data_IF_290102439948
#
_entry.id   IF_290102439948
#
_cell.length_a   1.000
_cell.length_b   1.000
_cell.length_c   1.000
_cell.angle_alpha   90.00
_cell.angle_beta   90.00
_cell.angle_gamma   90.00
#
_symmetry.space_group_name_H-M   'P 1'
#
loop_
_entity.id
_entity.type
_entity.pdbx_description
1 polymer ?
#
# COMPACT_ATOMS: atom_id res chain seq x y z
N UNK A 1 -18.01 2.41 8.73
CA UNK A 1 -16.89 2.86 7.55
C UNK A 1 -17.49 4.18 6.87
N UNK A 2 -18.58 3.98 5.78
CA UNK A 2 -19.00 4.33 5.03
C UNK A 2 -19.94 5.09 5.49
N UNK A 3 -20.86 5.16 6.57
CA UNK A 3 -21.57 5.98 7.12
C UNK A 3 -20.63 7.17 7.82
N UNK A 4 -19.68 7.15 8.30
CA UNK A 4 -18.88 7.60 9.17
C UNK A 4 -18.12 8.93 7.77
N UNK A 5 -18.24 8.15 6.65
CA UNK A 5 -17.14 9.28 5.93
C UNK A 5 -18.00 10.27 4.88
N UNK A 6 -19.53 9.14 5.11
CA UNK A 6 -20.59 10.37 4.72
C UNK A 6 -21.12 11.11 5.31
N UNK A 7 -21.15 11.24 7.22
CA UNK A 7 -21.86 11.99 7.91
C UNK A 7 -20.58 13.15 8.64
N UNK A 8 -19.16 13.20 8.41
CA UNK A 8 -18.34 14.37 8.85
C UNK A 8 -17.62 15.10 7.42
N UNK A 9 -18.20 15.08 5.85
CA UNK A 9 -17.86 15.24 5.23
C UNK A 9 -16.19 16.28 5.30
N UNK A 10 -16.39 17.72 6.03
CA UNK A 10 -15.91 18.60 5.93
C UNK A 10 -14.44 18.25 7.27
N UNK A 11 -14.59 17.57 8.49
CA UNK A 11 -13.99 17.08 9.14
C UNK A 11 -12.68 16.00 8.27
N UNK A 12 -12.96 15.38 7.48
CA UNK A 12 -12.33 14.43 6.69
C UNK A 12 -11.47 14.84 5.69
N UNK A 13 -11.51 16.24 5.42
CA UNK A 13 -10.91 16.50 4.13
C UNK A 13 -9.06 16.65 4.35
N UNK A 14 -8.76 16.79 5.76
CA UNK A 14 -7.23 16.62 5.86
C UNK A 14 -6.93 15.25 5.67
N UNK A 15 -7.65 14.19 5.68
CA UNK A 15 -7.26 12.87 5.81
C UNK A 15 -7.74 12.35 3.92
N UNK A 16 -8.68 13.01 3.45
CA UNK A 16 -8.63 12.85 1.93
C UNK A 16 -7.56 13.30 1.17
N UNK A 17 -6.78 14.56 1.59
CA UNK A 17 -5.66 15.23 1.05
C UNK A 17 -4.61 14.32 1.38
N UNK A 18 -4.48 13.66 2.62
CA UNK A 18 -3.15 12.75 3.17
C UNK A 18 -3.63 11.46 2.14
N UNK A 19 -4.31 11.39 1.98
CA UNK A 19 -4.61 9.54 1.20
C UNK A 19 -4.24 10.11 -0.15
N UNK A 20 -4.57 11.04 -0.92
CA UNK A 20 -4.24 11.51 -2.04
C UNK A 20 -2.73 11.37 -2.43
N UNK A 21 -2.03 12.15 -1.32
CA UNK A 21 -0.87 12.17 -1.18
C UNK A 21 0.11 11.02 -1.44
N UNK A 22 -0.41 10.03 -0.63
CA UNK A 22 0.19 8.78 -0.06
C UNK A 22 -0.09 7.95 -1.92
N UNK A 23 -1.38 8.33 -2.57
CA UNK A 23 -1.84 7.54 -3.90
C UNK A 23 -0.39 8.20 -4.68
N UNK A 24 -0.53 9.43 -4.94
CA UNK A 24 0.26 10.03 -5.78
C UNK A 24 1.78 9.46 -5.31
N UNK A 25 2.69 9.69 -4.41
CA UNK A 25 3.30 8.96 -3.44
C UNK A 25 4.09 7.63 -4.15
N UNK A 26 2.97 6.59 -4.46
CA UNK A 26 3.20 5.16 -4.35
C UNK A 26 2.99 5.29 -5.73
N UNK A 27 2.38 5.58 -7.05
CA UNK A 27 2.23 6.14 -7.96
C UNK A 27 3.50 6.91 -8.65
N UNK A 28 4.27 7.73 -8.24
CA UNK A 28 5.77 8.64 -8.14
C UNK A 28 6.52 6.82 -8.53
N UNK A 29 6.47 6.17 -7.20
CA UNK A 29 7.69 5.13 -6.73
C UNK A 29 7.12 3.79 -8.19
N UNK A 30 6.37 3.86 -8.31
CA UNK A 30 5.98 2.45 -8.86
C UNK A 30 6.38 1.89 -9.73
N UNK A 31 7.52 2.62 -10.97
CA UNK A 31 8.04 2.61 -12.22
C UNK A 31 9.38 2.40 -11.40
N UNK A 32 9.81 2.63 -10.69
CA UNK A 32 11.21 2.39 -10.08
C UNK A 32 10.95 0.96 -9.16
N UNK A 33 10.30 0.31 -8.75
CA UNK A 33 10.06 -0.47 -7.94
C UNK A 33 9.69 -1.84 -8.73
N UNK A 34 8.63 -1.33 -10.31
CA UNK A 34 7.97 -1.91 -11.19
C UNK A 34 10.15 -2.41 -12.06
N UNK A 35 10.40 -2.13 -12.13
CA UNK A 35 11.86 -1.97 -12.37
C UNK A 35 12.42 -3.21 -11.65
N UNK A 36 12.74 -2.99 -10.40
CA UNK A 36 13.29 -4.08 -9.61
C UNK A 36 12.64 -5.45 -9.56
N UNK A 37 11.22 -5.48 -9.56
CA UNK A 37 10.46 -6.60 -9.55
C UNK A 37 10.77 -7.47 -11.00
N UNK A 38 11.04 -6.87 -11.90
CA UNK A 38 11.09 -7.59 -13.07
C UNK A 38 12.56 -8.15 -13.80
N UNK A 39 13.32 -7.75 -12.82
CA UNK A 39 15.22 -8.22 -12.61
C UNK A 39 14.77 -9.21 -11.45
N UNK A 40 14.32 -9.03 -10.60
CA UNK A 40 14.60 -9.65 -9.22
C UNK A 40 14.05 -10.73 -9.22
N UNK A 41 12.43 -10.49 -8.83
CA UNK A 41 11.32 -11.56 -8.72
C UNK A 41 10.91 -12.59 -9.90
N UNK A 42 11.12 -12.70 -11.03
CA UNK A 42 11.11 -13.27 -12.38
C UNK A 42 11.80 -14.38 -11.73
N UNK A 43 12.92 -14.32 -11.26
CA UNK A 43 14.01 -15.74 -10.92
C UNK A 43 14.30 -15.87 -9.45
N UNK A 44 13.32 -15.51 -8.91
CA UNK A 44 13.47 -15.67 -7.32
C UNK A 44 12.90 -17.04 -7.11
N UNK A 45 13.30 -17.74 -6.62
CA UNK A 45 12.87 -19.20 -5.58
C UNK A 45 12.24 -18.84 -4.45
N UNK A 46 12.15 -17.98 -3.66
CA UNK A 46 11.70 -17.83 -2.55
C UNK A 46 10.78 -16.44 -2.92
N UNK A 47 9.43 -16.81 -3.07
CA UNK A 47 8.53 -15.44 -3.70
C UNK A 47 8.25 -15.26 -2.26
N UNK A 48 8.20 -14.28 -1.94
CA UNK A 48 7.80 -13.24 -0.71
C UNK A 48 6.02 -12.80 -1.00
N UNK A 49 5.32 -12.67 -2.09
CA UNK A 49 4.04 -12.73 -2.32
C UNK A 49 3.08 -14.18 -2.26
N UNK A 50 3.40 -13.96 -0.84
CA UNK A 50 1.94 -14.84 -0.15
C UNK A 50 0.86 -13.95 0.16
N UNK A 51 -0.25 -15.44 0.37
CA UNK A 51 -1.45 -14.88 0.68
C UNK A 51 -1.80 -14.19 1.77
N UNK A 52 -0.98 -13.96 2.78
CA UNK A 52 -1.17 -13.32 4.41
C UNK A 52 -0.90 -11.99 3.90
N UNK A 53 0.38 -11.43 2.89
CA UNK A 53 0.24 -10.06 2.53
C UNK A 53 -1.14 -9.55 1.72
N UNK A 54 -1.76 -10.38 1.45
CA UNK A 54 -2.86 -10.00 0.84
C UNK A 54 -4.03 -8.83 1.11
N UNK A 55 -4.15 -9.45 2.52
CA UNK A 55 -5.33 -8.80 3.71
C UNK A 55 -5.06 -7.51 3.65
N UNK A 56 -6.12 -6.70 3.62
CA UNK A 56 -6.34 -5.47 4.28
C UNK A 56 -6.48 -5.51 5.75
N UNK A 57 -5.37 -4.77 6.52
CA UNK A 57 -5.52 -4.35 7.95
C UNK A 57 -6.32 -2.64 7.95
N UNK A 58 -7.16 -2.41 8.81
CA UNK A 58 -8.41 -1.55 9.54
C UNK A 58 -7.30 0.13 8.80
N UNK A 59 -6.26 0.06 8.93
CA UNK A 59 -5.69 1.54 8.43
C UNK A 59 -5.78 1.41 6.55
N UNK A 60 -5.49 0.36 6.32
CA UNK A 60 -5.25 0.19 4.37
C UNK A 60 -7.42 0.41 4.27
N UNK A 61 -7.98 0.70 5.06
CA UNK A 61 -9.67 0.78 4.81
C UNK A 61 -9.97 1.57 4.89
N UNK A 62 -9.08 2.65 5.68
CA UNK A 62 -9.10 4.12 5.81
C UNK A 62 -8.73 4.69 4.63
N UNK A 63 -7.34 4.22 4.65
CA UNK A 63 -7.12 4.90 3.02
C UNK A 63 -7.68 4.47 1.86
N UNK A 64 -8.25 3.42 1.66
CA UNK A 64 -8.93 3.01 0.18
C UNK A 64 -10.34 3.67 0.44
N UNK A 65 -11.29 3.97 1.36
CA UNK A 65 -12.48 4.67 1.66
C UNK A 65 -12.44 6.46 1.74
N UNK A 66 -11.19 7.17 2.16
CA UNK A 66 -10.44 8.25 2.12
C UNK A 66 -10.32 8.61 0.32
N UNK A 67 -9.82 8.16 -0.42
CA UNK A 67 -10.18 7.76 -1.68
C UNK A 67 -11.60 7.57 -2.64
N UNK A 68 -12.56 7.11 -1.57
CA UNK A 68 -13.55 6.89 -2.61
C UNK A 68 -13.66 5.43 -2.82
N UNK A 69 -12.92 4.79 -2.46
CA UNK A 69 -12.76 3.00 -3.00
C UNK A 69 -12.90 2.31 -2.17
N UNK A 70 -13.37 0.94 -2.77
CA UNK A 70 -13.48 -0.04 -1.68
C UNK A 70 -12.41 -1.31 -1.84
N UNK A 71 -12.23 -1.68 -1.31
CA UNK A 71 -11.02 -2.85 -1.42
C UNK A 71 -11.72 -4.04 -2.13
N UNK A 72 -10.86 -4.84 -3.05
CA UNK A 72 -11.26 -5.32 -3.63
C UNK A 72 -11.63 -6.73 -2.75
N UNK A 73 -12.63 -7.81 -3.75
CA UNK A 73 -13.21 -8.75 -2.72
C UNK A 73 -12.01 -9.93 -2.25
N UNK A 74 -12.01 -10.33 -0.90
CA UNK A 74 -11.69 -11.22 -0.63
C UNK A 74 -11.68 -12.62 -0.93
N UNK A 75 -10.94 -13.15 -1.68
CA UNK A 75 -11.11 -15.11 -1.97
C UNK A 75 -11.16 -15.78 -0.73
N UNK A 76 -11.79 -16.38 -0.37
CA UNK A 76 -11.71 -17.10 0.77
C UNK A 76 -10.81 -18.38 0.42
N UNK A 77 -10.59 -19.37 1.39
CA UNK A 77 -10.12 -20.57 0.84
C UNK A 77 -8.86 -20.85 0.48
N UNK A 78 -8.28 -19.96 0.95
CA UNK A 78 -6.43 -19.62 0.36
C UNK A 78 -5.37 -19.79 2.06
N UNK A 79 -4.79 -20.86 2.08
CA UNK A 79 -3.75 -20.97 3.34
C UNK A 79 -2.94 -19.30 2.98
N UNK A 80 -2.56 -19.09 4.27
CA UNK A 80 -1.82 -18.04 4.40
C UNK A 80 -0.28 -17.81 3.90
N UNK A 81 -0.29 -19.31 3.94
CA UNK A 81 1.64 -19.61 3.26
C UNK A 81 1.58 -20.02 1.56
N UNK A 82 0.26 -19.83 0.67
CA UNK A 82 0.14 -20.16 -0.71
C UNK A 82 0.34 -18.93 -1.27
N UNK A 83 0.34 -19.33 -2.65
CA UNK A 83 0.75 -17.66 -3.96
C UNK A 83 -0.35 -17.27 -3.61
N UNK A 84 -0.14 -15.23 -3.08
CA UNK A 84 -1.33 -15.02 -3.28
C UNK A 84 -1.97 -14.82 -4.12
N UNK A 85 -3.63 -14.41 -3.55
CA UNK A 85 -5.06 -15.06 -4.74
C UNK A 85 -4.81 -14.09 -5.79
N UNK A 86 -4.01 -12.60 -5.69
CA UNK A 86 -3.95 -11.34 -6.74
C UNK A 86 -2.18 -12.09 -7.45
N UNK A 87 -1.82 -12.36 -7.08
CA UNK A 87 -0.43 -12.96 -7.77
C UNK A 87 -0.70 -13.95 -9.21
N UNK A 88 -0.45 -13.37 -10.66
CA UNK A 88 0.14 -13.50 -11.78
C UNK A 88 0.87 -13.75 -12.22
N UNK A 89 1.51 -14.79 -13.25
CA UNK A 89 2.29 -14.81 -14.11
C UNK A 89 3.70 -13.72 -14.26
N UNK A 90 2.71 -12.76 -14.40
CA UNK A 90 3.72 -10.93 -14.67
C UNK A 90 3.61 -10.48 -13.33
N UNK A 91 3.66 -10.92 -11.80
CA UNK A 91 3.68 -10.00 -11.23
C UNK A 91 2.06 -9.80 -10.67
N UNK A 92 1.52 -9.11 -9.65
CA UNK A 92 0.58 -9.20 -8.91
C UNK A 92 -0.57 -8.19 -10.33
N UNK A 93 -1.70 -8.35 -10.08
CA UNK A 93 -3.05 -8.27 -10.92
C UNK A 93 -3.17 -6.42 -10.17
N UNK A 94 -3.36 -6.51 -8.76
CA UNK A 94 -3.40 -4.82 -8.39
C UNK A 94 -2.33 -3.70 -8.81
N UNK A 95 -3.07 -2.90 -9.20
CA UNK A 95 -2.29 -1.35 -9.05
C UNK A 95 -1.32 -1.33 -7.26
N UNK A 96 0.23 -0.65 -7.64
CA UNK A 96 0.68 -0.82 -6.34
C UNK A 96 -0.25 0.22 -5.43
N UNK A 97 -0.46 1.37 -6.04
CA UNK A 97 -1.89 2.38 -4.82
C UNK A 97 -2.78 1.44 -4.21
N UNK A 98 -2.95 0.16 -4.75
CA UNK A 98 -4.67 -0.22 -4.28
C UNK A 98 -4.36 -1.21 -3.38
N UNK A 99 -2.60 -2.07 -3.36
CA UNK A 99 -2.46 -3.16 -2.35
C UNK A 99 -2.42 -2.69 -0.93
N UNK A 100 -2.51 -3.64 -0.14
CA UNK A 100 -2.77 -3.67 1.74
C UNK A 100 -0.85 -2.50 1.81
N UNK A 101 -1.30 -1.97 2.76
CA UNK A 101 0.16 -1.78 3.18
C UNK A 101 1.36 -2.83 3.75
N UNK A 102 1.02 -3.65 4.09
CA UNK A 102 1.56 -4.97 4.13
C UNK A 102 2.52 -5.79 2.68
N UNK A 103 1.82 -5.07 1.70
CA UNK A 103 2.45 -5.50 0.44
C UNK A 103 3.22 -4.45 -0.03
N UNK A 104 2.59 -3.03 -0.09
CA UNK A 104 3.68 -1.39 -0.16
C UNK A 104 4.95 -1.68 0.69
N UNK A 105 4.72 -1.95 1.60
CA UNK A 105 6.52 -1.14 2.68
C UNK A 105 7.04 -2.78 2.80
N UNK A 106 7.02 -3.63 1.98
CA UNK A 106 7.67 -4.91 2.23
C UNK A 106 8.97 -4.99 1.07
N UNK A 107 10.47 -4.69 1.18
CA UNK A 107 11.23 -4.96 0.31
C UNK A 107 12.44 -5.78 0.88
N UNK A 108 12.17 -7.09 0.10
CA UNK A 108 12.94 -8.31 0.21
C UNK A 108 14.72 -8.02 0.32
N UNK A 109 15.83 -8.63 0.81
CA UNK A 109 16.78 -8.42 0.74
C UNK A 109 17.52 -8.36 -0.62
N UNK A 110 17.51 -9.30 -1.66
CA UNK A 110 17.30 -9.02 -2.79
C UNK A 110 16.72 -8.14 -3.84
N UNK A 111 15.62 -7.43 -3.49
CA UNK A 111 14.94 -6.50 -3.95
C UNK A 111 16.09 -5.20 -3.58
N UNK A 112 16.64 -5.32 -2.34
CA UNK A 112 17.70 -3.98 -1.72
C UNK A 112 19.00 -4.06 -2.44
N UNK A 113 19.23 -4.72 -2.29
CA UNK A 113 20.44 -5.63 -3.32
C UNK A 113 20.64 -4.95 -4.92
N UNK A 114 19.53 -4.42 -4.97
CA UNK A 114 19.30 -4.45 -6.65
C UNK A 114 19.08 -2.88 -6.47
N UNK A 115 18.04 -2.63 -6.02
CA UNK A 115 17.78 -0.97 -6.04
C UNK A 115 18.93 0.06 -5.12
N UNK A 116 18.95 0.09 -4.05
CA UNK A 116 20.20 1.10 -3.51
C UNK A 116 21.23 0.89 -4.57
N UNK A 117 21.70 0.48 -5.84
CA UNK A 117 23.23 0.86 -6.38
C UNK A 117 22.49 1.94 -7.18
N UNK A 118 20.87 1.29 -7.67
CA UNK A 118 20.49 2.78 -8.89
C UNK A 118 20.63 4.03 -8.39
N UNK A 119 20.83 4.67 -9.47
CA UNK A 119 20.77 6.38 -9.46
C UNK A 119 19.85 6.99 -8.99
N UNK A 120 18.32 6.28 -9.05
CA UNK A 120 17.17 6.61 -8.55
C UNK A 120 16.76 6.52 -7.32
N UNK A 121 17.62 5.63 -6.74
CA UNK A 121 17.46 4.67 -5.16
C UNK A 121 16.95 6.24 -4.20
N UNK A 122 17.71 7.18 -4.34
CA UNK A 122 17.81 8.28 -3.68
C UNK A 122 16.37 9.27 -3.62
N UNK A 123 16.19 9.29 -4.83
CA UNK A 123 14.89 9.48 -5.16
C UNK A 123 13.26 9.13 -4.23
N UNK A 124 13.75 7.44 -4.63
CA UNK A 124 13.08 6.76 -4.30
C UNK A 124 12.81 6.71 -2.67
N UNK A 125 13.64 6.47 -2.19
CA UNK A 125 14.10 6.52 -0.35
C UNK A 125 13.48 7.92 0.42
N UNK A 126 13.65 8.96 -0.45
CA UNK A 126 12.81 10.20 -0.02
C UNK A 126 11.34 10.13 -0.53
N UNK A 127 10.96 10.05 -1.67
CA UNK A 127 9.33 9.69 -1.67
C UNK A 127 9.22 8.61 -0.57
N UNK A 128 9.43 7.79 -0.52
CA UNK A 128 9.19 6.43 0.45
C UNK A 128 8.87 7.12 1.54
N UNK A 129 10.00 8.41 2.10
CA UNK A 129 9.64 8.72 3.54
C UNK A 129 8.72 9.55 3.60
N UNK A 130 8.71 10.30 2.29
CA UNK A 130 7.36 11.44 2.60
C UNK A 130 5.69 10.21 2.16
N UNK A 131 5.79 9.23 1.77
CA UNK A 131 4.37 8.29 1.94
C UNK A 131 4.17 7.44 2.96
N UNK A 132 5.58 7.57 3.75
CA UNK A 132 5.32 6.86 4.95
C UNK A 132 5.15 8.32 6.19
N UNK A 133 5.56 8.79 6.01
CA UNK A 133 4.77 10.09 7.17
C UNK A 133 3.18 10.12 6.70
N UNK A 134 2.80 10.73 5.24
CA UNK A 134 1.45 11.00 4.93
C UNK A 134 0.65 9.78 5.44
N UNK A 135 0.95 8.57 5.49
CA UNK A 135 0.39 7.54 5.78
C UNK A 135 0.21 7.64 7.12
N UNK A 136 1.62 7.44 8.15
CA UNK A 136 1.26 7.88 9.51
C UNK A 136 0.29 9.32 10.05
N UNK A 137 0.29 10.60 9.42
CA UNK A 137 -0.34 11.47 9.62
C UNK A 137 -2.27 11.07 9.28
N UNK A 138 -2.52 10.60 8.39
CA UNK A 138 -3.59 10.27 8.00
C UNK A 138 -4.13 9.52 8.54
N UNK A 139 -4.19 8.44 9.39
CA UNK A 139 -4.32 6.96 10.17
C UNK A 139 -4.70 8.02 11.72
N UNK A 140 -3.20 8.92 12.04
CA UNK A 140 -3.47 9.31 13.39
C UNK A 140 -4.78 10.79 13.83
N UNK A 141 -4.80 11.34 12.25
CA UNK A 141 -6.15 12.13 12.07
C UNK A 141 -7.56 11.33 12.07
N UNK A 142 -7.50 10.34 11.29
CA UNK A 142 -8.46 9.09 11.77
C UNK A 142 -8.99 8.86 13.05
N UNK A 143 -7.63 8.16 13.96
CA UNK A 143 -8.22 8.21 14.92
C UNK A 143 -8.45 9.42 16.20
N UNK A 144 -8.07 10.80 15.77
CA UNK A 144 -8.52 11.72 16.96
C UNK A 144 -9.93 11.93 16.62
N UNK A 145 -10.23 11.91 15.64
CA UNK A 145 -11.76 12.40 15.17
C UNK A 145 -12.51 11.12 15.42
N UNK A 146 -12.37 9.90 15.17
CA UNK A 146 -13.62 8.84 15.74
C UNK A 146 -13.28 8.72 17.24
N UNK A 147 -12.07 9.02 18.12
CA UNK A 147 -11.89 8.88 19.29
C UNK A 147 -12.67 10.01 19.96
N UNK A 148 -13.16 11.11 19.22
CA UNK A 148 -13.82 12.20 19.75
C UNK A 148 -15.04 12.05 19.63
N UNK A 149 -15.69 10.56 19.09
CA UNK A 149 -17.42 10.38 18.56
C UNK A 149 -17.89 9.87 19.95
N UNK A 150 -16.96 9.86 21.25
CA UNK A 150 -17.32 8.90 22.36
C UNK A 150 -17.19 9.69 23.81
#
# INVERSE_FOLDING_TARGET
MEQTFSAQADELISIKRLARRVREGVEKMNPFIQQANLHVCRRCASICCINKHGYYNREDLVYLFSLGMEPPPVIFGKNDTEPCQYLRENGCSMERWRRPSGCNWYFCDALLDYMEPQPAYREFDETLTEVAECWLEMVEEFRRITASDF
#
